data_IF_231013723469
#
_entry.id   IF_231013723469
#
_cell.length_a   1.000
_cell.length_b   1.000
_cell.length_c   1.000
_cell.angle_alpha   90.00
_cell.angle_beta   90.00
_cell.angle_gamma   90.00
#
_symmetry.space_group_name_H-M   'P 1'
#
loop_
_entity.id
_entity.type
_entity.pdbx_description
1 polymer ?
#
# COMPACT_ATOMS: atom_id res chain seq x y z
N UNK A 1 2.31 -21.93 0.21
CA UNK A 1 0.42 -21.49 0.17
C UNK A 1 0.87 -19.87 -0.42
N UNK A 2 1.06 -19.41 0.99
CA UNK A 2 1.23 -17.62 1.17
C UNK A 2 2.28 -16.89 -0.32
N UNK A 3 3.37 -17.34 -0.49
CA UNK A 3 4.38 -16.70 -1.43
C UNK A 3 3.38 -16.59 -2.86
N UNK A 4 2.42 -17.74 -2.77
CA UNK A 4 1.45 -17.63 -4.77
C UNK A 4 0.53 -16.60 -4.37
N UNK A 5 0.09 -16.65 -3.36
CA UNK A 5 -1.15 -15.71 -3.17
C UNK A 5 -0.44 -14.53 -3.10
N UNK A 6 0.64 -14.14 -2.63
CA UNK A 6 1.51 -12.82 -2.76
C UNK A 6 1.52 -12.17 -3.95
N UNK A 7 2.13 -13.55 -4.98
CA UNK A 7 2.35 -13.11 -6.28
C UNK A 7 1.39 -12.53 -7.56
N UNK A 8 0.23 -13.50 -7.11
CA UNK A 8 -0.92 -13.63 -7.56
C UNK A 8 -1.76 -12.07 -7.43
N UNK A 9 -1.21 -11.11 -6.13
CA UNK A 9 -2.27 -9.83 -5.74
C UNK A 9 -1.28 -8.66 -6.27
N UNK A 10 0.34 -8.95 -6.79
CA UNK A 10 1.06 -7.92 -7.32
C UNK A 10 0.30 -7.34 -8.52
N UNK A 11 0.14 -8.74 -9.30
CA UNK A 11 -0.59 -8.48 -10.79
C UNK A 11 -2.40 -7.97 -11.00
N UNK A 12 -3.22 -7.99 -9.73
CA UNK A 12 -4.39 -7.30 -10.52
C UNK A 12 -4.60 -5.60 -10.54
N UNK A 13 -3.29 -5.01 -9.95
CA UNK A 13 -3.43 -3.22 -10.28
C UNK A 13 -3.30 -3.51 -12.14
N UNK A 14 -2.61 -4.20 -12.82
CA UNK A 14 -2.68 -4.44 -14.04
C UNK A 14 -4.03 -4.64 -14.76
N UNK A 15 -4.56 -4.45 -16.03
CA UNK A 15 -4.02 -3.42 -16.36
C UNK A 15 -4.54 -1.74 -16.51
N UNK A 16 -4.99 -1.95 -15.20
CA UNK A 16 -5.98 -0.30 -14.65
C UNK A 16 -4.95 0.63 -14.34
N UNK A 17 -3.22 0.39 -13.86
CA UNK A 17 -2.15 1.22 -13.61
C UNK A 17 -1.70 1.86 -14.60
N UNK A 18 -1.60 1.27 -16.23
CA UNK A 18 -0.63 1.09 -17.16
C UNK A 18 -1.15 2.78 -17.66
N UNK A 19 -2.10 2.96 -17.90
CA UNK A 19 -2.21 4.21 -18.52
C UNK A 19 -3.48 5.43 -17.80
N UNK A 20 -3.22 6.28 -18.13
CA UNK A 20 -4.11 7.86 -17.46
C UNK A 20 -5.73 8.12 -17.59
N UNK A 21 -6.35 7.14 -18.60
CA UNK A 21 -7.26 6.44 -18.81
C UNK A 21 -8.29 5.97 -18.34
N UNK A 22 -7.26 4.53 -18.20
CA UNK A 22 -7.14 3.54 -17.36
C UNK A 22 -7.66 3.80 -15.66
N UNK A 23 -6.63 4.58 -15.10
CA UNK A 23 -6.76 5.36 -13.52
C UNK A 23 -7.54 6.29 -13.46
N UNK A 24 -7.96 6.98 -14.47
CA UNK A 24 -9.01 7.43 -13.93
C UNK A 24 -10.51 7.30 -14.48
N UNK A 25 -10.58 6.32 -14.88
CA UNK A 25 -12.14 5.44 -14.86
C UNK A 25 -12.64 4.66 -13.76
N UNK A 26 -11.12 4.14 -13.18
CA UNK A 26 -10.96 3.87 -11.83
C UNK A 26 -11.36 4.31 -10.73
N UNK A 27 -10.72 5.58 -11.13
CA UNK A 27 -10.58 6.67 -9.81
C UNK A 27 -12.23 7.37 -9.67
N UNK A 28 -12.78 7.30 -10.58
CA UNK A 28 -13.96 7.67 -11.43
C UNK A 28 -15.22 6.87 -10.42
N UNK A 29 -15.23 5.11 -10.88
CA UNK A 29 -15.91 4.61 -10.47
C UNK A 29 -15.90 4.63 -8.39
N UNK A 30 -14.43 4.70 -8.30
CA UNK A 30 -14.24 4.31 -6.85
C UNK A 30 -15.16 5.34 -6.28
N UNK A 31 -14.67 7.00 -6.57
CA UNK A 31 -15.82 7.99 -5.93
C UNK A 31 -17.08 7.46 -6.25
N UNK A 32 -17.52 6.90 -7.03
CA UNK A 32 -19.24 6.79 -7.09
C UNK A 32 -19.58 5.48 -6.41
N UNK A 33 -18.63 4.98 -6.19
CA UNK A 33 -18.95 3.52 -5.04
C UNK A 33 -19.19 3.81 -4.13
N UNK A 34 -17.64 4.52 -3.37
CA UNK A 34 -17.37 4.68 -1.97
C UNK A 34 -19.09 5.89 -1.68
N UNK A 35 -19.81 6.92 -2.31
CA UNK A 35 -20.70 7.81 -2.04
C UNK A 35 -21.84 6.92 -2.17
N UNK A 36 -22.02 5.98 -2.94
CA UNK A 36 -22.96 5.81 -2.96
C UNK A 36 -23.65 4.64 -2.00
N UNK A 37 -22.11 3.70 -1.66
CA UNK A 37 -22.22 2.61 -0.48
C UNK A 37 -21.96 3.18 0.86
N UNK A 38 -22.19 4.30 1.16
CA UNK A 38 -21.50 5.13 2.61
C UNK A 38 -20.54 4.68 2.83
N UNK A 39 -19.27 4.89 2.39
CA UNK A 39 -17.87 4.81 2.48
C UNK A 39 -17.02 6.22 3.06
N UNK A 40 -16.65 5.86 3.85
CA UNK A 40 -15.29 7.24 4.28
C UNK A 40 -14.20 7.64 3.60
N UNK A 41 -14.16 6.16 2.80
CA UNK A 41 -12.98 6.57 2.20
C UNK A 41 -11.83 4.97 1.75
N UNK A 42 -11.01 4.94 1.61
CA UNK A 42 -10.40 3.69 0.33
C UNK A 42 -9.20 4.05 1.05
N UNK A 43 -8.93 2.56 1.34
CA UNK A 43 -7.18 2.00 1.62
C UNK A 43 -7.15 1.19 0.32
N UNK A 44 -5.75 1.69 0.00
CA UNK A 44 -4.78 1.07 -1.21
C UNK A 44 -3.71 0.12 -0.68
N UNK A 45 -4.45 -1.30 -0.34
CA UNK A 45 -3.03 -2.10 0.07
C UNK A 45 -2.25 -2.72 -1.06
N UNK A 46 -1.07 -2.01 -1.60
CA UNK A 46 -0.63 -3.13 -2.75
C UNK A 46 0.42 -3.64 -1.88
N UNK A 47 0.40 -4.81 -1.88
CA UNK A 47 1.58 -5.97 -1.67
C UNK A 47 2.35 -6.71 -2.30
N UNK A 48 3.70 -6.28 -2.96
CA UNK A 48 3.96 -4.74 -2.40
C UNK A 48 4.38 -4.22 -4.37
N UNK A 49 4.67 -3.12 -4.09
CA UNK A 49 4.76 -2.62 -5.59
C UNK A 49 6.28 -3.12 -5.98
N UNK A 50 7.16 -2.91 -5.15
CA UNK A 50 8.46 -3.02 -5.62
C UNK A 50 9.39 -2.51 -6.42
N UNK A 51 10.49 -2.42 -7.13
CA UNK A 51 11.24 -1.40 -7.73
C UNK A 51 10.24 -1.22 -8.95
N UNK A 52 9.55 -2.09 -9.77
CA UNK A 52 9.35 -2.01 -10.82
C UNK A 52 7.51 -0.99 -10.75
N UNK A 53 6.54 -1.33 -9.71
CA UNK A 53 5.45 -0.41 -9.35
C UNK A 53 5.54 0.51 -8.78
N UNK A 54 6.43 0.83 -8.38
CA UNK A 54 7.21 2.20 -7.46
C UNK A 54 6.29 3.77 -7.67
N UNK A 55 6.70 3.88 -8.68
CA UNK A 55 6.44 4.66 -9.83
C UNK A 55 4.31 4.73 -10.41
N UNK A 56 4.00 3.92 -10.55
CA UNK A 56 2.45 3.08 -10.67
C UNK A 56 1.49 3.54 -9.50
N UNK A 57 2.39 3.16 -8.24
CA UNK A 57 1.80 3.33 -6.85
C UNK A 57 2.07 4.88 -6.52
N UNK A 58 2.58 5.79 -6.42
CA UNK A 58 2.48 6.53 -6.46
C UNK A 58 1.72 7.32 -7.06
N UNK A 59 1.91 7.30 -8.39
CA UNK A 59 0.78 7.97 -9.23
C UNK A 59 -0.58 7.87 -8.99
N UNK A 60 -0.63 6.72 -9.18
CA UNK A 60 -2.03 6.56 -8.61
C UNK A 60 -3.00 6.86 -6.86
N UNK A 61 -2.01 7.17 -6.21
CA UNK A 61 -2.23 7.72 -4.73
C UNK A 61 -2.24 9.05 -4.86
N UNK A 62 -1.50 9.40 -5.45
CA UNK A 62 -1.54 11.08 -5.60
C UNK A 62 -2.83 10.99 -6.63
N UNK A 63 -2.84 10.74 -8.13
CA UNK A 63 -4.68 11.17 -8.83
C UNK A 63 -5.54 10.55 -7.70
N UNK A 64 -5.43 9.79 -7.08
CA UNK A 64 -6.80 9.26 -5.76
C UNK A 64 -6.65 10.86 -4.85
N UNK A 65 -5.60 10.90 -4.66
CA UNK A 65 -6.04 12.21 -3.29
C UNK A 65 -6.36 13.90 -4.08
N UNK A 66 -6.03 13.68 -5.07
CA UNK A 66 -6.31 15.02 -5.97
C UNK A 66 -7.67 14.96 -6.58
N UNK A 67 -8.16 14.00 -7.14
CA UNK A 67 -9.75 13.34 -6.84
C UNK A 67 -10.30 13.58 -5.91
N UNK A 68 -10.15 13.04 -4.91
CA UNK A 68 -11.15 12.88 -3.93
C UNK A 68 -11.36 14.69 -2.83
N UNK A 69 -9.78 15.29 -3.13
CA UNK A 69 -10.24 16.17 -2.84
C UNK A 69 -11.09 17.39 -3.88
N UNK A 70 -10.77 17.38 -5.12
CA UNK A 70 -11.55 18.06 -5.80
C UNK A 70 -12.99 17.75 -5.62
N UNK A 71 -13.70 16.00 -5.40
CA UNK A 71 -14.81 15.95 -4.92
C UNK A 71 -15.27 16.60 -3.67
N UNK A 72 -14.17 16.65 -2.92
CA UNK A 72 -14.75 17.03 -1.31
C UNK A 72 -15.35 18.70 -1.91
N UNK A 73 -14.44 19.42 -2.66
CA UNK A 73 -14.91 20.73 -2.81
C UNK A 73 -16.08 20.90 -3.71
N UNK A 74 -16.82 20.27 -4.15
CA UNK A 74 -17.90 20.36 -5.00
C UNK A 74 -18.90 19.26 -4.54
N UNK A 75 -18.82 18.91 -2.67
CA UNK A 75 -19.93 17.97 -2.32
C UNK A 75 -20.07 18.96 -1.30
N UNK A 76 -21.09 18.37 -0.35
CA UNK A 76 -21.50 18.91 0.80
C UNK A 76 -20.99 18.03 2.09
N UNK A 77 -20.67 16.88 1.54
CA UNK A 77 -20.13 15.92 2.30
C UNK A 77 -18.92 15.57 2.93
N UNK A 78 -18.15 15.32 3.61
CA UNK A 78 -17.18 14.82 4.22
C UNK A 78 -15.41 14.65 3.36
N UNK A 79 -14.77 14.98 2.86
CA UNK A 79 -13.42 14.17 2.36
C UNK A 79 -13.47 12.73 2.48
N UNK A 80 -13.29 12.46 1.11
CA UNK A 80 -12.84 10.81 1.30
C UNK A 80 -11.43 10.50 1.87
N UNK A 81 -11.54 9.80 2.91
CA UNK A 81 -10.13 9.97 3.37
C UNK A 81 -9.29 8.48 2.52
N UNK A 82 -7.82 8.91 2.44
CA UNK A 82 -7.04 7.94 1.41
C UNK A 82 -5.86 6.92 2.32
N UNK A 83 -5.85 5.79 2.95
CA UNK A 83 -5.06 4.99 3.47
C UNK A 83 -4.19 4.33 2.48
N UNK A 84 -3.39 3.96 2.97
CA UNK A 84 -2.67 2.13 2.34
C UNK A 84 -1.77 1.65 3.57
N UNK A 85 -2.55 0.55 3.32
CA UNK A 85 -1.35 -1.09 3.54
C UNK A 85 -0.19 -0.80 3.32
N UNK A 86 1.13 -0.37 4.36
CA UNK A 86 2.60 -0.62 3.66
C UNK A 86 3.21 -1.12 4.29
N UNK A 87 4.97 -2.02 3.53
CA UNK A 87 5.34 -2.65 4.03
C UNK A 87 6.26 -2.51 5.64
N UNK A 88 6.22 -2.62 6.34
CA UNK A 88 7.50 -2.79 7.40
C UNK A 88 9.00 -2.99 6.94
N UNK A 89 9.23 -3.77 6.56
CA UNK A 89 10.18 -4.16 5.88
C UNK A 89 11.11 -3.32 4.62
N UNK A 90 11.88 -3.12 5.62
CA UNK A 90 13.17 -1.71 5.33
C UNK A 90 13.59 -2.02 3.87
N UNK A 91 13.82 -3.11 3.43
CA UNK A 91 14.14 -3.26 1.57
C UNK A 91 13.53 -3.00 0.82
N UNK A 92 12.16 -3.48 1.29
CA UNK A 92 10.67 -3.65 0.59
C UNK A 92 10.54 -1.67 0.53
N UNK A 93 10.30 -1.01 1.79
CA UNK A 93 9.82 0.31 2.08
C UNK A 93 10.75 1.11 0.68
N UNK A 94 12.19 1.05 0.73
CA UNK A 94 13.16 1.60 -0.06
C UNK A 94 12.88 1.52 -1.44
N UNK A 95 12.51 -0.22 -2.15
CA UNK A 95 12.32 -0.38 -3.52
C UNK A 95 11.11 0.34 -3.59
N UNK A 96 9.50 0.34 -2.94
CA UNK A 96 8.24 0.75 -3.32
C UNK A 96 7.94 2.04 -3.09
N UNK A 97 8.54 2.94 -1.90
CA UNK A 97 7.60 4.16 -1.61
C UNK A 97 8.51 5.26 -1.76
N UNK A 98 7.82 6.25 -2.00
CA UNK A 98 8.72 7.41 -2.54
C UNK A 98 7.24 8.48 -1.31
N UNK A 99 8.44 8.10 -0.47
CA UNK A 99 7.92 8.47 1.11
C UNK A 99 7.11 9.88 1.49
N UNK A 100 8.15 11.06 0.69
CA UNK A 100 7.65 12.36 1.27
C UNK A 100 6.53 12.51 0.49
N UNK A 101 6.38 11.87 -0.88
CA UNK A 101 5.13 11.95 -1.74
C UNK A 101 4.05 11.49 -0.91
N UNK A 102 4.20 10.46 -1.13
CA UNK A 102 3.12 9.32 0.47
C UNK A 102 2.57 10.18 1.41
N UNK A 103 3.40 10.81 2.15
CA UNK A 103 3.02 11.92 3.24
C UNK A 103 2.23 13.08 3.21
N UNK A 104 1.89 13.51 2.00
CA UNK A 104 1.20 14.76 1.25
C UNK A 104 0.29 14.09 0.86
N UNK A 105 0.09 12.99 0.25
CA UNK A 105 -1.35 12.40 -0.42
C UNK A 105 -2.50 11.49 0.61
N UNK A 106 -1.70 10.71 1.51
CA UNK A 106 -1.89 10.08 2.09
C UNK A 106 -2.50 10.61 3.67
N UNK A 107 -3.98 10.70 3.83
CA UNK A 107 -4.28 10.83 5.55
C UNK A 107 -3.80 10.20 6.55
N UNK A 108 -3.07 8.75 6.18
CA UNK A 108 -2.38 7.99 7.10
C UNK A 108 -1.88 6.80 6.81
N UNK A 109 -0.36 5.82 6.97
CA UNK A 109 -0.30 4.45 6.73
C UNK A 109 -1.05 3.89 7.60
N UNK A 110 -1.35 2.60 7.08
CA UNK A 110 -1.97 1.28 8.42
C UNK A 110 -0.02 0.41 7.69
N UNK A 111 0.60 0.84 8.73
CA UNK A 111 1.99 0.12 8.98
C UNK A 111 2.44 -1.60 8.69
N UNK A 112 2.16 -2.42 7.65
CA UNK A 112 2.16 -3.59 8.21
C UNK A 112 3.27 -4.50 8.89
N UNK A 113 3.44 -3.87 10.27
CA UNK A 113 4.30 -4.30 11.09
C UNK A 113 4.04 -5.58 11.89
N UNK A 114 4.10 -7.13 11.14
CA UNK A 114 4.34 -7.87 11.08
C UNK A 114 4.21 -9.00 9.87
N UNK A 115 4.06 -10.66 10.17
CA UNK A 115 4.95 -11.46 9.00
C UNK A 115 5.94 -11.22 8.55
N UNK A 116 6.92 -10.85 9.66
CA UNK A 116 8.32 -10.22 9.70
C UNK A 116 9.42 -11.69 9.90
N UNK A 117 8.57 -12.92 10.24
CA UNK A 117 9.24 -14.20 10.41
C UNK A 117 8.16 -15.17 10.13
N UNK A 118 8.42 -16.63 9.76
CA UNK A 118 7.80 -17.53 9.38
C UNK A 118 8.52 -18.69 8.27
N UNK A 119 6.92 -19.26 7.79
CA UNK A 119 7.86 -21.31 7.22
C UNK A 119 8.25 -20.23 5.48
N UNK A 120 8.19 -19.54 5.49
CA UNK A 120 8.68 -19.31 3.75
C UNK A 120 10.47 -18.77 4.17
N UNK A 121 11.01 -18.60 5.37
CA UNK A 121 12.62 -17.99 5.41
C UNK A 121 13.21 -19.17 5.19
N UNK A 122 13.88 -19.23 4.79
CA UNK A 122 15.57 -19.98 4.30
C UNK A 122 16.44 -19.60 4.88
N UNK A 123 17.22 -19.84 5.95
CA UNK A 123 16.71 -21.37 6.37
C UNK A 123 15.94 -21.82 6.98
N UNK A 124 14.80 -22.81 7.31
CA UNK A 124 13.87 -22.80 7.87
C UNK A 124 14.09 -22.87 9.40
N UNK A 125 13.88 -21.82 10.14
CA UNK A 125 13.76 -22.28 12.05
C UNK A 125 12.39 -21.20 12.00
N UNK A 126 12.35 -21.27 13.41
CA UNK A 126 11.56 -20.70 14.26
C UNK A 126 11.63 -19.15 14.39
N UNK A 127 10.49 -17.96 13.98
CA UNK A 127 10.94 -16.80 14.63
C UNK A 127 9.39 -16.44 15.05
N UNK A 128 9.66 -15.28 15.67
CA UNK A 128 8.10 -14.76 15.97
C UNK A 128 7.64 -13.77 14.97
N UNK A 129 6.44 -14.05 14.93
CA UNK A 129 5.18 -13.27 13.84
C UNK A 129 5.67 -11.63 13.57
N UNK A 130 5.68 -11.20 14.69
CA UNK A 130 5.70 -9.79 15.17
C UNK A 130 6.24 -9.10 16.52
N UNK A 131 7.41 -9.65 16.54
CA UNK A 131 9.09 -8.98 17.38
C UNK A 131 8.83 -7.40 17.79
N UNK A 132 8.39 -7.21 18.61
CA UNK A 132 7.97 -5.74 19.24
C UNK A 132 9.99 -5.13 18.90
N UNK A 133 10.72 -5.69 19.43
CA UNK A 133 11.78 -5.12 19.55
C UNK A 133 13.05 -6.69 19.11
N UNK A 134 14.21 -5.98 18.35
CA UNK A 134 15.12 -6.79 17.89
C UNK A 134 15.71 -8.07 19.28
N UNK A 135 15.91 -9.28 18.50
CA UNK A 135 16.39 -10.12 19.09
C UNK A 135 17.73 -10.54 19.80
N UNK A 136 18.18 -11.05 20.83
CA UNK A 136 19.51 -10.98 20.75
C UNK A 136 20.60 -11.19 20.19
N UNK A 137 20.41 -12.37 19.27
CA UNK A 137 20.86 -13.05 18.46
C UNK A 137 20.65 -11.93 16.75
N UNK A 138 20.07 -10.94 16.74
CA UNK A 138 19.57 -10.27 15.36
C UNK A 138 21.22 -9.37 15.73
N UNK A 139 21.49 -9.43 14.02
CA UNK A 139 22.93 -8.40 13.67
C UNK A 139 22.67 -8.05 12.16
N UNK A 140 23.44 -6.82 11.97
CA UNK A 140 23.03 -6.69 10.52
C UNK A 140 21.78 -6.47 9.90
N UNK A 141 21.27 -6.98 8.74
CA UNK A 141 20.19 -7.04 7.97
C UNK A 141 19.08 -7.99 8.70
N UNK A 142 19.13 -9.00 9.53
CA UNK A 142 18.38 -9.71 10.28
C UNK A 142 17.71 -8.45 11.39
N UNK A 143 18.07 -7.49 11.92
CA UNK A 143 17.70 -6.35 12.99
C UNK A 143 16.92 -5.31 11.90
N UNK A 144 16.75 -5.25 10.78
CA UNK A 144 15.76 -4.58 9.88
C UNK A 144 14.27 -5.01 9.78
N UNK A 145 14.04 -4.85 11.12
CA UNK A 145 12.13 -5.13 10.63
C UNK A 145 11.50 -3.76 12.23
#
# INVERSE_FOLDING_TARGET
>A
MLYQTINSLKTKFHPMVDSSTSRLEFINSVILFLRNHNFDGLDVSWIYPDQKENTHFTVLIHELAEAFQKDFTKSTKERLLLTAGVSAGRQMIDNSYQVEKLAKDLDFINLLSFDFHGSWEKPLITGHNSPLSKGWQDRGPSSYY
#
